data_IF_236088532483
#
_entry.id   IF_236088532483
#
_cell.length_a   1.000
_cell.length_b   1.000
_cell.length_c   1.000
_cell.angle_alpha   90.00
_cell.angle_beta   90.00
_cell.angle_gamma   90.00
#
_symmetry.space_group_name_H-M   'P 1'
#
loop_
_entity.id
_entity.type
_entity.pdbx_description
1 polymer ?
#
# COMPACT_ATOMS: atom_id res chain seq x y z
N UNK A 1 -0.77 -40.40 -13.11
CA UNK A 1 -0.62 -38.74 -12.16
C UNK A 1 -0.45 -37.70 -13.18
N UNK A 2 -0.65 -37.19 -14.13
CA UNK A 2 -0.18 -36.27 -15.32
C UNK A 2 -0.25 -34.86 -14.40
N UNK A 3 -1.77 -34.52 -13.88
CA UNK A 3 -2.52 -33.06 -13.71
C UNK A 3 -1.26 -32.81 -13.05
N UNK A 4 -1.04 -32.93 -11.71
CA UNK A 4 0.05 -32.48 -10.56
C UNK A 4 1.65 -31.98 -11.12
N UNK A 5 2.17 -32.72 -11.90
CA UNK A 5 3.58 -31.97 -12.82
C UNK A 5 2.84 -30.53 -13.51
N UNK A 6 1.93 -30.90 -14.32
CA UNK A 6 1.31 -30.01 -15.10
C UNK A 6 0.75 -28.58 -14.31
N UNK A 7 0.09 -28.94 -13.44
CA UNK A 7 -0.34 -27.42 -12.18
C UNK A 7 1.28 -27.21 -11.85
N UNK A 8 2.03 -27.86 -11.11
CA UNK A 8 3.65 -27.00 -11.02
C UNK A 8 4.15 -26.08 -11.87
N UNK A 9 3.99 -26.49 -12.71
CA UNK A 9 4.64 -26.14 -14.03
C UNK A 9 3.77 -24.79 -14.95
N UNK A 10 2.63 -24.65 -14.30
CA UNK A 10 1.68 -23.53 -14.28
C UNK A 10 2.17 -22.23 -13.53
N UNK A 11 2.01 -22.69 -12.72
CA UNK A 11 2.30 -21.71 -10.95
C UNK A 11 3.92 -21.35 -11.11
N UNK A 12 4.99 -22.25 -11.61
CA UNK A 12 6.42 -21.71 -11.93
C UNK A 12 6.43 -20.53 -13.08
N UNK A 13 5.70 -21.01 -14.17
CA UNK A 13 5.21 -19.78 -14.82
C UNK A 13 4.64 -18.65 -14.93
N UNK A 14 3.97 -18.58 -13.96
CA UNK A 14 2.97 -17.65 -13.17
C UNK A 14 3.00 -17.30 -11.71
N UNK A 15 4.06 -16.22 -11.65
CA UNK A 15 5.06 -15.77 -10.37
C UNK A 15 3.90 -15.11 -9.26
N UNK A 16 2.66 -14.75 -9.98
CA UNK A 16 1.77 -14.03 -9.02
C UNK A 16 0.65 -14.85 -8.34
N UNK A 17 0.61 -16.17 -9.28
CA UNK A 17 -0.14 -17.37 -9.31
C UNK A 17 0.81 -18.38 -7.88
N UNK A 18 2.03 -18.11 -8.11
CA UNK A 18 2.78 -19.00 -7.05
C UNK A 18 2.74 -18.30 -5.56
N UNK A 19 2.68 -16.83 -6.02
CA UNK A 19 2.83 -15.98 -4.76
C UNK A 19 1.53 -16.10 -3.71
N UNK A 20 0.42 -16.08 -4.37
CA UNK A 20 -0.79 -16.21 -3.69
C UNK A 20 -1.08 -17.58 -3.39
N UNK A 21 -0.68 -18.78 -4.02
CA UNK A 21 -0.85 -19.73 -3.36
C UNK A 21 0.00 -20.24 -2.08
N UNK A 22 1.52 -19.08 -1.93
CA UNK A 22 2.29 -18.89 -0.65
C UNK A 22 1.31 -18.29 0.39
N UNK A 23 0.51 -17.69 -0.18
CA UNK A 23 0.16 -16.57 0.97
C UNK A 23 0.52 -15.42 1.04
N UNK A 24 1.34 -15.01 -0.01
CA UNK A 24 2.00 -13.77 0.30
C UNK A 24 1.27 -12.86 -0.39
N UNK A 25 0.62 -12.04 0.61
CA UNK A 25 -0.22 -10.69 -0.23
C UNK A 25 0.68 -9.62 -1.06
N UNK A 26 0.02 -9.29 -2.13
CA UNK A 26 0.36 -8.13 -2.76
C UNK A 26 0.22 -6.51 -1.92
N UNK A 27 1.48 -6.08 -1.89
CA UNK A 27 1.54 -4.44 -1.71
C UNK A 27 1.48 -3.58 -2.74
N UNK A 28 1.26 -2.37 -2.14
CA UNK A 28 0.90 -1.43 -2.95
C UNK A 28 2.31 -0.14 -2.09
N UNK A 29 3.53 0.29 -2.61
CA UNK A 29 3.94 1.05 -1.78
C UNK A 29 4.02 2.61 -2.85
N UNK A 30 3.28 3.28 -2.06
CA UNK A 30 2.90 4.64 -2.60
C UNK A 30 4.49 6.26 -1.64
N UNK A 31 4.22 5.95 -3.10
CA UNK A 31 5.65 7.84 -2.92
C UNK A 31 4.81 9.24 -2.98
N UNK A 32 4.70 9.50 -1.40
CA UNK A 32 3.43 10.77 -2.28
C UNK A 32 4.07 12.51 -2.14
N UNK A 33 3.96 13.36 -2.68
CA UNK A 33 4.43 14.59 -2.48
C UNK A 33 3.23 15.71 -2.08
N UNK A 34 4.09 16.64 -0.70
CA UNK A 34 3.46 17.45 -0.26
C UNK A 34 3.50 18.96 -0.89
N UNK A 35 4.02 18.78 -2.19
CA UNK A 35 4.36 20.41 -2.72
C UNK A 35 3.27 21.68 -2.49
N UNK A 36 1.72 20.80 -3.11
CA UNK A 36 1.11 21.36 -2.80
C UNK A 36 0.16 22.01 -1.82
N UNK A 37 0.58 21.46 -0.53
CA UNK A 37 0.17 21.82 0.68
C UNK A 37 1.25 22.60 1.85
N UNK A 38 0.76 23.78 2.38
CA UNK A 38 1.38 24.63 3.30
C UNK A 38 1.89 23.69 4.39
N UNK A 39 3.02 24.11 5.30
CA UNK A 39 3.60 23.96 6.36
C UNK A 39 2.52 23.50 7.26
N UNK A 40 1.68 23.80 7.59
CA UNK A 40 0.33 24.13 8.16
C UNK A 40 -0.49 22.81 7.82
N UNK A 41 -0.96 22.87 6.80
CA UNK A 41 -1.58 21.72 6.40
C UNK A 41 -0.47 20.40 6.27
N UNK A 42 0.76 20.88 5.90
CA UNK A 42 1.59 19.30 6.20
C UNK A 42 1.55 18.21 7.25
N UNK A 43 1.60 19.37 8.54
CA UNK A 43 1.37 18.81 10.00
C UNK A 43 0.13 18.38 10.27
N UNK A 44 -1.07 19.15 9.46
CA UNK A 44 -2.40 18.40 9.65
C UNK A 44 -2.82 16.74 8.95
N UNK A 45 -1.85 17.27 7.62
CA UNK A 45 -2.04 15.53 6.73
C UNK A 45 -1.39 14.41 7.78
N UNK A 46 -0.17 15.42 8.37
CA UNK A 46 0.68 13.70 8.85
C UNK A 46 -0.22 13.04 9.99
N UNK A 47 -0.68 14.04 10.60
CA UNK A 47 -1.65 13.74 12.34
C UNK A 47 -3.05 13.53 11.35
N UNK A 48 -3.66 13.49 11.06
CA UNK A 48 -4.66 12.45 10.06
C UNK A 48 -4.33 11.00 9.24
N UNK A 49 -3.08 11.34 8.49
CA UNK A 49 -2.68 9.86 7.94
C UNK A 49 -2.09 9.08 9.09
N UNK A 50 -0.98 9.29 10.42
CA UNK A 50 -0.32 8.58 11.11
C UNK A 50 -1.11 8.50 12.42
N UNK A 51 -2.02 9.53 12.94
CA UNK A 51 -2.36 9.90 14.00
C UNK A 51 -1.17 10.41 14.88
N UNK A 52 -2.10 10.34 16.27
CA UNK A 52 -1.22 11.11 17.27
C UNK A 52 -1.76 10.28 18.55
N UNK A 53 -1.01 10.00 19.75
CA UNK A 53 -1.25 10.20 20.82
C UNK A 53 -2.12 9.22 21.36
N UNK A 54 -2.00 7.62 20.43
CA UNK A 54 -2.45 6.30 21.15
C UNK A 54 -3.89 6.56 19.83
N UNK A 55 -4.12 7.56 19.12
CA UNK A 55 -5.02 7.52 18.61
C UNK A 55 -5.31 6.31 17.11
N UNK A 56 -5.90 5.35 17.00
CA UNK A 56 -5.66 4.66 15.55
C UNK A 56 -5.72 5.84 14.48
N UNK A 57 -4.62 5.49 13.40
CA UNK A 57 -4.53 6.38 12.39
C UNK A 57 -4.59 5.63 11.47
N UNK A 58 -5.49 6.83 10.10
CA UNK A 58 -6.11 6.55 8.96
C UNK A 58 -4.83 5.26 7.87
N UNK A 59 -3.60 5.46 8.26
CA UNK A 59 -2.80 4.57 7.44
C UNK A 59 -2.58 3.35 8.47
N UNK A 60 -3.18 3.06 9.62
CA UNK A 60 -3.26 1.75 10.21
C UNK A 60 -4.82 1.07 10.35
N UNK A 61 -5.88 2.27 9.72
CA UNK A 61 -7.08 1.19 9.84
C UNK A 61 -6.94 0.62 8.52
N UNK A 62 -5.98 1.00 7.59
CA UNK A 62 -6.16 0.16 6.40
C UNK A 62 -5.12 -0.49 6.05
N UNK A 63 -4.51 -1.10 7.49
CA UNK A 63 -3.13 -2.39 7.55
C UNK A 63 -1.88 -1.91 7.00
N UNK A 64 -1.87 -0.38 7.07
CA UNK A 64 -1.10 0.18 6.30
C UNK A 64 0.57 0.72 7.50
N UNK A 65 1.45 0.59 6.80
CA UNK A 65 2.77 1.18 7.47
C UNK A 65 3.40 1.92 6.56
N UNK A 66 4.54 2.63 7.48
CA UNK A 66 5.05 3.80 7.10
C UNK A 66 6.28 3.36 6.63
N UNK A 67 7.06 3.58 5.65
CA UNK A 67 8.41 2.94 5.16
C UNK A 67 9.26 3.83 5.17
N UNK A 68 9.00 5.41 5.44
CA UNK A 68 9.93 6.34 5.24
C UNK A 68 9.30 7.71 5.13
N UNK A 69 9.84 8.83 5.28
CA UNK A 69 9.41 9.88 4.71
C UNK A 69 9.04 9.80 3.56
N UNK A 70 7.20 10.50 3.64
CA UNK A 70 6.35 10.47 2.24
C UNK A 70 6.57 8.84 1.41
N UNK A 71 6.61 7.61 1.98
CA UNK A 71 6.10 6.70 1.79
C UNK A 71 5.60 5.83 2.38
N UNK A 72 4.31 5.57 2.24
CA UNK A 72 3.67 4.30 2.90
C UNK A 72 3.35 3.13 1.76
N UNK A 73 3.62 1.68 2.57
CA UNK A 73 2.78 0.48 2.20
C UNK A 73 1.51 0.26 2.60
N UNK A 74 0.58 -0.52 1.72
CA UNK A 74 -0.80 -1.05 2.16
C UNK A 74 -0.87 -2.42 1.56
N UNK A 75 -1.95 -3.09 1.94
CA UNK A 75 -2.18 -4.17 1.13
C UNK A 75 -3.46 -4.18 0.04
N UNK A 76 -2.75 -4.39 -1.28
CA UNK A 76 -3.33 -4.22 -2.43
C UNK A 76 -5.23 -3.86 -2.23
N UNK A 77 -5.78 -4.48 -1.41
CA UNK A 77 -7.14 -4.74 -0.98
C UNK A 77 -7.95 -3.13 -0.16
N UNK A 78 -6.69 -2.84 -0.07
CA UNK A 78 -7.26 -1.44 1.07
C UNK A 78 -6.86 0.11 0.43
N UNK A 79 -6.32 -0.02 -1.38
CA UNK A 79 -5.89 0.70 -1.92
C UNK A 79 -6.70 2.05 -2.74
N UNK A 80 -8.03 1.82 -2.71
CA UNK A 80 -8.47 3.01 -3.19
C UNK A 80 -8.85 3.81 -2.06
N UNK A 81 -8.64 3.42 -1.01
CA UNK A 81 -9.00 4.42 0.13
C UNK A 81 -8.07 5.28 0.53
N UNK A 82 -6.53 4.55 0.65
CA UNK A 82 -5.86 5.24 0.45
C UNK A 82 -5.73 6.52 -0.65
N UNK A 83 -6.06 6.24 -1.50
CA UNK A 83 -5.71 7.34 -3.01
C UNK A 83 -7.49 8.67 -3.02
N UNK A 84 -8.24 7.56 -2.35
CA UNK A 84 -9.69 8.59 -2.01
C UNK A 84 -8.92 10.09 -0.79
N UNK A 85 -8.23 9.09 -0.27
CA UNK A 85 -7.65 10.06 0.91
C UNK A 85 -6.41 11.23 0.62
N UNK A 86 -5.76 10.57 -0.64
CA UNK A 86 -4.61 11.32 -0.88
C UNK A 86 -5.33 12.47 -2.25
N UNK A 87 -6.57 11.97 -2.62
CA UNK A 87 -7.11 12.84 -3.60
C UNK A 87 -7.74 13.74 -2.71
N UNK A 88 -8.44 13.56 -1.68
CA UNK A 88 -8.94 14.54 -0.96
C UNK A 88 -8.19 15.62 -0.11
N UNK A 89 -7.03 15.10 0.03
CA UNK A 89 -5.78 15.94 0.05
C UNK A 89 -4.86 16.76 -1.06
N UNK A 90 -5.55 16.43 -2.54
CA UNK A 90 -5.18 16.74 -3.35
C UNK A 90 -3.78 16.92 -3.75
N UNK A 91 -2.57 15.37 -3.49
CA UNK A 91 -1.49 14.57 -3.31
C UNK A 91 -1.62 14.40 -4.77
N UNK A 92 -0.34 14.18 -5.75
CA UNK A 92 0.14 13.80 -6.54
C UNK A 92 1.23 12.90 -5.92
N UNK A 93 1.15 11.44 -6.10
CA UNK A 93 1.78 9.90 -5.48
C UNK A 93 2.51 9.69 -7.05
N UNK A 94 2.91 8.34 -6.60
CA UNK A 94 3.80 7.31 -7.51
C UNK A 94 3.16 5.74 -6.73
N UNK A 95 3.07 5.14 -7.33
CA UNK A 95 2.33 4.09 -6.99
C UNK A 95 3.46 2.68 -7.00
N UNK A 96 4.03 1.65 -6.90
CA UNK A 96 4.57 0.21 -7.17
C UNK A 96 4.01 -0.87 -6.76
N UNK A 97 4.24 -1.61 -6.86
CA UNK A 97 3.50 -3.24 -6.99
C UNK A 97 4.84 -3.79 -5.96
N UNK A 98 4.62 -3.61 -4.64
CA UNK A 98 5.67 -4.78 -4.23
C UNK A 98 5.43 -6.07 -3.64
N UNK A 99 6.02 -6.82 -3.29
CA UNK A 99 5.86 -8.40 -2.19
C UNK A 99 6.64 -8.40 -1.35
N UNK A 100 5.71 -8.69 0.20
CA UNK A 100 6.55 -8.75 1.37
C UNK A 100 6.26 -9.83 1.80
#
# INVERSE_FOLDING_TARGET
MPAKKELASMILKNKDLALDILGIKPFLLFNYKLSNLTRTQQQIFSHALYGSGGRESFLKSLDGQKLGDKKVVIPLGSSEELKDFFRTWNLSYEIRRIWM
#
